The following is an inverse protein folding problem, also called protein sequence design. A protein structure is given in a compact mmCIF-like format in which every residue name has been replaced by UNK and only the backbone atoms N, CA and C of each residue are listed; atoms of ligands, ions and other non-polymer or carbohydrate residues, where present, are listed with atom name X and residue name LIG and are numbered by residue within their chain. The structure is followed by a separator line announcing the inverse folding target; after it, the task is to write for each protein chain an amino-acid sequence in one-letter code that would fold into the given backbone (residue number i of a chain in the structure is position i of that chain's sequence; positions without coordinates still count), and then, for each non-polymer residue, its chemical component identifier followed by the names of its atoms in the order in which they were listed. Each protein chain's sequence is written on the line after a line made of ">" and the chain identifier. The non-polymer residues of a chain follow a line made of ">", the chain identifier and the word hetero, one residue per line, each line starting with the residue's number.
data_IF_563842675608
#
_entry.id   IF_563842675608
#
_cell.length_a   1.000
_cell.length_b   1.000
_cell.length_c   1.000
_cell.angle_alpha   90.00
_cell.angle_beta   90.00
_cell.angle_gamma   90.00
#
_symmetry.space_group_name_H-M   'P 1'
#
loop_
_entity.id
_entity.type
_entity.pdbx_description
1 polymer ?
#
# COMPACT_ATOMS: atom_id res chain seq x y z
N UNK A 1 4.33 3.36 17.54
CA UNK A 1 5.57 2.12 16.83
C UNK A 1 6.15 1.51 17.93
N UNK A 2 6.31 1.33 19.33
CA UNK A 2 6.29 0.34 20.43
C UNK A 2 6.23 -1.07 20.17
N UNK A 3 4.99 -1.13 19.63
CA UNK A 3 4.68 -2.65 19.86
C UNK A 3 4.19 -3.81 18.46
N UNK A 4 4.09 -3.53 17.04
CA UNK A 4 3.71 -3.98 16.19
C UNK A 4 4.89 -4.17 15.12
N UNK A 5 5.82 -3.73 14.97
CA UNK A 5 6.48 -3.38 13.66
C UNK A 5 8.03 -3.41 13.66
N UNK A 6 8.39 -3.44 15.21
CA UNK A 6 10.06 -3.55 15.14
C UNK A 6 10.44 -4.84 15.00
N UNK A 7 10.00 -6.18 14.02
CA UNK A 7 10.67 -6.94 13.68
C UNK A 7 10.80 -6.41 12.13
N UNK A 8 10.38 -5.55 11.64
CA UNK A 8 10.92 -5.24 10.18
C UNK A 8 11.64 -3.40 10.24
N UNK A 9 12.14 -3.15 11.30
CA UNK A 9 12.68 -1.82 11.49
C UNK A 9 14.16 -1.62 10.43
N UNK A 10 14.68 -2.91 10.46
CA UNK A 10 16.19 -3.39 9.58
C UNK A 10 15.60 -3.27 8.18
N UNK A 11 14.70 -3.40 7.69
CA UNK A 11 14.52 -3.15 6.24
C UNK A 11 14.22 -2.19 5.57
N UNK A 12 14.81 -1.90 4.23
CA UNK A 12 14.88 -0.51 3.26
C UNK A 12 13.24 -1.20 2.93
N UNK A 13 12.50 0.52 2.08
CA UNK A 13 10.98 0.66 1.58
C UNK A 13 11.91 -0.30 0.63
N UNK A 14 12.61 -0.39 -0.32
CA UNK A 14 12.86 -1.07 -1.15
C UNK A 14 12.92 -2.67 -0.77
N UNK A 15 13.50 -3.11 0.10
CA UNK A 15 13.98 -4.39 0.55
C UNK A 15 12.33 -5.00 0.89
N UNK A 16 11.19 -4.19 1.51
CA UNK A 16 9.64 -4.18 1.92
C UNK A 16 8.81 -4.32 0.31
N UNK A 17 9.17 -3.56 -0.05
CA UNK A 17 8.50 -3.71 -1.64
C UNK A 17 8.68 -4.71 -2.20
N UNK A 18 10.27 -5.05 -2.06
CA UNK A 18 10.63 -6.32 -2.78
C UNK A 18 9.87 -7.51 -2.44
N UNK A 19 9.88 -7.89 -1.20
CA UNK A 19 9.19 -8.94 -0.32
C UNK A 19 7.53 -9.22 -0.89
N UNK A 20 7.03 -7.70 -0.72
CA UNK A 20 5.45 -7.77 -0.94
C UNK A 20 5.46 -7.92 -2.83
N UNK A 21 6.39 -8.86 -3.56
CA UNK A 21 6.08 -8.79 -5.12
C UNK A 21 5.70 -8.06 -6.01
N UNK A 22 6.25 -6.57 -5.71
CA UNK A 22 5.93 -4.75 -6.13
C UNK A 22 7.02 -4.63 -6.82
N UNK A 23 7.25 -5.46 -8.39
CA UNK A 23 8.41 -5.17 -8.90
C UNK A 23 8.72 -3.73 -9.12
N UNK A 24 8.07 -2.67 -9.49
CA UNK A 24 7.69 -0.78 -9.48
C UNK A 24 7.72 -0.60 -8.54
N UNK A 25 7.88 -0.71 -7.30
CA UNK A 25 7.30 -0.11 -5.94
C UNK A 25 5.46 0.41 -5.46
N UNK A 26 5.11 0.00 -6.50
CA UNK A 26 3.41 0.55 -6.54
C UNK A 26 2.45 -0.58 -6.56
N UNK A 27 1.37 -0.48 -5.30
CA UNK A 27 0.22 -1.02 -5.54
C UNK A 27 -0.83 -1.29 -6.12
N UNK A 28 -1.35 -1.98 -7.13
CA UNK A 28 -1.82 -2.25 -8.39
C UNK A 28 -3.12 -1.41 -7.83
N UNK A 29 -3.85 -0.79 -8.24
CA UNK A 29 -5.63 -0.42 -8.06
C UNK A 29 -5.46 0.97 -7.23
N UNK A 30 -3.93 1.65 -6.63
CA UNK A 30 -3.97 2.67 -6.09
C UNK A 30 -3.93 3.85 -7.07
N UNK A 31 -4.26 5.29 -6.68
CA UNK A 31 -4.31 6.64 -7.22
C UNK A 31 -2.65 6.62 -7.39
N UNK A 32 -2.26 7.03 -9.17
CA UNK A 32 -1.00 7.37 -9.19
C UNK A 32 -0.61 9.02 -8.33
N UNK A 33 -1.11 9.92 -8.16
CA UNK A 33 -1.14 11.18 -7.92
C UNK A 33 -2.40 11.53 -6.78
N UNK A 34 -1.75 12.67 -6.01
CA UNK A 34 -2.53 12.92 -4.97
C UNK A 34 -2.48 14.38 -5.12
N UNK A 35 -3.87 15.42 -4.87
CA UNK A 35 -4.10 16.17 -4.67
C UNK A 35 -3.23 17.13 -3.30
N UNK A 36 -2.00 18.04 -3.56
CA UNK A 36 -1.48 18.65 -2.66
C UNK A 36 -2.13 19.19 -1.61
N UNK A 37 -3.18 19.61 -2.01
CA UNK A 37 -3.83 20.63 -1.13
C UNK A 37 -6.19 20.15 -0.75
N UNK A 38 -5.74 18.73 -0.83
CA UNK A 38 -6.55 17.75 -0.47
C UNK A 38 -8.49 18.37 -1.09
N UNK A 39 -8.16 18.93 -2.80
CA UNK A 39 -9.43 19.06 -3.04
C UNK A 39 -10.48 17.82 -3.57
N UNK A 40 -11.83 18.15 -2.98
CA UNK A 40 -12.87 17.57 -3.53
C UNK A 40 -12.45 17.05 -5.08
N UNK A 41 -12.25 15.26 -5.29
CA UNK A 41 -12.16 14.68 -6.69
C UNK A 41 -12.78 14.61 -7.68
N UNK A 42 -14.30 15.21 -7.07
CA UNK A 42 -15.77 14.99 -7.82
C UNK A 42 -15.98 16.64 -8.49
N UNK A 43 -15.16 17.34 -7.76
CA UNK A 43 -15.37 18.90 -8.05
C UNK A 43 -15.13 19.06 -9.40
N UNK A 44 -15.29 19.95 -9.67
CA UNK A 44 -14.81 20.39 -11.44
C UNK A 44 -13.23 20.86 -11.02
N UNK A 45 -13.23 22.01 -10.03
CA UNK A 45 -11.90 22.23 -9.44
C UNK A 45 -10.74 21.00 -9.35
N UNK A 46 -11.05 19.79 -8.24
CA UNK A 46 -10.32 18.85 -8.30
C UNK A 46 -9.82 17.55 -9.76
N UNK A 47 -11.08 18.17 -10.95
CA UNK A 47 -10.78 17.09 -12.10
C UNK A 47 -9.93 17.75 -12.95
N UNK A 48 -9.85 19.20 -12.37
CA UNK A 48 -8.35 19.93 -13.49
C UNK A 48 -7.40 19.71 -12.78
N UNK A 49 -7.07 19.58 -11.33
CA UNK A 49 -6.08 19.43 -10.48
C UNK A 49 -5.28 18.11 -10.88
N UNK A 50 -6.37 17.35 -11.00
CA UNK A 50 -5.74 15.48 -11.10
C UNK A 50 -5.44 15.73 -12.57
N UNK A 51 -5.73 16.50 -13.98
CA UNK A 51 -5.42 16.43 -15.35
C UNK A 51 -4.32 17.50 -15.62
N UNK A 52 -3.92 17.93 -14.79
CA UNK A 52 -2.61 18.99 -14.31
C UNK A 52 -1.54 18.09 -14.17
N UNK A 53 -0.53 18.44 -15.02
CA UNK A 53 0.95 17.54 -15.05
C UNK A 53 1.65 17.26 -13.46
N UNK A 54 1.63 19.12 -12.81
CA UNK A 54 2.13 18.79 -11.43
C UNK A 54 1.23 18.68 -10.31
N UNK A 55 1.02 17.51 -10.43
CA UNK A 55 0.42 16.53 -9.61
C UNK A 55 1.49 15.82 -8.53
N UNK A 56 1.62 15.97 -7.01
CA UNK A 56 2.56 15.04 -6.47
C UNK A 56 2.00 13.39 -6.61
N UNK A 57 2.93 12.96 -7.33
CA UNK A 57 3.15 11.38 -7.11
C UNK A 57 2.45 10.59 -5.65
N UNK A 58 1.29 10.06 -5.80
CA UNK A 58 1.29 8.68 -4.68
C UNK A 58 1.70 8.12 -4.11
N UNK A 59 2.42 8.57 -2.92
CA UNK A 59 4.02 7.66 -2.34
C UNK A 59 3.53 7.47 -0.52
N UNK A 60 3.24 5.97 -0.50
CA UNK A 60 2.95 5.68 0.62
C UNK A 60 4.06 5.85 2.12
N UNK A 61 4.10 5.80 3.02
CA UNK A 61 4.99 5.91 3.95
C UNK A 61 5.49 4.46 4.03
N UNK A 62 7.11 4.65 4.10
CA UNK A 62 7.26 3.30 4.89
C UNK A 62 6.74 2.24 5.92
N UNK A 63 6.04 3.35 6.81
CA UNK A 63 5.57 2.23 8.07
C UNK A 63 4.26 1.66 7.42
N UNK A 64 3.66 2.01 6.58
CA UNK A 64 2.38 1.44 5.89
C UNK A 64 2.49 0.62 5.13
N UNK A 65 3.83 0.27 4.30
CA UNK A 65 4.19 -0.54 3.58
C UNK A 65 4.61 -1.58 4.73
N UNK A 66 5.47 -1.34 5.68
CA UNK A 66 5.72 -2.71 6.56
C UNK A 66 4.20 -3.20 7.32
N UNK A 67 2.85 -1.99 7.19
CA UNK A 67 1.77 -2.52 8.36
C UNK A 67 1.01 -3.35 6.97
N UNK A 68 1.53 -3.40 5.57
CA UNK A 68 0.94 -4.00 4.79
C UNK A 68 1.89 -5.51 4.85
N UNK A 69 3.18 -5.35 5.06
CA UNK A 69 3.87 -6.76 4.79
C UNK A 69 3.30 -7.70 6.09
N UNK A 70 3.23 -7.28 7.03
CA UNK A 70 2.55 -8.08 8.50
C UNK A 70 1.52 -8.63 8.11
N UNK A 71 0.49 -7.55 7.88
CA UNK A 71 -0.83 -8.39 7.41
C UNK A 71 -1.09 -9.33 6.56
N UNK A 72 -0.22 -9.12 5.67
CA UNK A 72 0.19 -10.75 4.78
C UNK A 72 0.91 -11.22 5.27
N UNK A 73 1.91 -11.21 6.00
CA UNK A 73 2.73 -12.39 6.68
C UNK A 73 2.00 -12.75 8.03
N UNK A 74 0.78 -12.32 8.30
CA UNK A 74 -0.25 -12.63 9.51
C UNK A 74 -1.17 -13.70 8.28
N UNK A 75 -1.80 -13.41 7.49
CA UNK A 75 -2.60 -13.45 6.89
C UNK A 75 -2.35 -14.61 6.09
N UNK A 76 -1.29 -15.18 5.58
CA UNK A 76 -0.16 -16.46 4.98
C UNK A 76 -0.38 -17.48 6.23
N UNK A 77 -0.07 -16.86 7.34
CA UNK A 77 0.10 -17.79 8.16
C UNK A 77 -1.25 -18.62 8.95
N UNK A 78 -1.83 -17.98 8.59
CA UNK A 78 -3.55 -17.81 9.18
C UNK A 78 -3.57 -17.17 10.77
N UNK A 79 -2.59 -16.38 11.22
CA UNK A 79 -2.13 -15.32 12.25
C UNK A 79 -3.55 -14.40 12.21
N UNK A 80 -4.01 -13.80 13.46
CA UNK A 80 -4.99 -12.33 13.56
C UNK A 80 -3.95 -11.32 13.00
N UNK A 81 -5.29 -10.55 11.93
CA UNK A 81 -4.49 -9.78 11.93
C UNK A 81 -4.56 -7.83 12.27
N UNK A 82 -3.98 -8.18 13.43
CA UNK A 82 -4.39 -6.75 14.14
C UNK A 82 -3.36 -6.10 14.32
N UNK A 83 -3.32 -5.22 13.60
CA UNK A 83 -2.69 -3.77 13.82
C UNK A 83 -3.01 -2.81 14.49
N UNK A 84 -2.12 -2.27 15.54
CA UNK A 84 -2.37 -1.87 16.66
C UNK A 84 -1.03 -0.55 16.30
N UNK A 85 -1.22 0.09 15.11
CA UNK A 85 -0.83 1.23 14.34
C UNK A 85 -1.22 2.63 14.73
N UNK A 86 -0.92 3.60 15.31
CA UNK A 86 -1.75 4.62 15.74
C UNK A 86 -1.91 5.75 14.43
N UNK A 87 -1.35 5.67 13.27
CA UNK A 87 -2.06 6.84 11.58
C UNK A 87 -1.94 5.82 10.78
N UNK A 88 -2.70 6.33 9.45
CA UNK A 88 -2.26 5.26 8.55
C UNK A 88 -3.32 4.15 8.11
N UNK A 89 -4.25 3.77 9.19
CA UNK A 89 -4.57 2.46 9.44
C UNK A 89 -5.62 1.99 8.02
N UNK A 90 -6.37 3.28 7.54
CA UNK A 90 -7.20 3.40 6.64
C UNK A 90 -6.45 2.74 5.15
N UNK A 91 -5.57 3.61 4.92
CA UNK A 91 -4.65 3.33 3.58
C UNK A 91 -4.11 1.78 3.54
N UNK A 92 -3.59 1.57 5.04
CA UNK A 92 -2.45 0.39 4.98
C UNK A 92 -3.89 -1.23 4.71
N UNK A 93 -5.18 -0.40 5.20
CA UNK A 93 -6.33 -1.37 4.55
C UNK A 93 -6.75 -1.96 3.64
N UNK A 94 -6.46 -0.82 2.42
CA UNK A 94 -7.04 -0.43 1.26
C UNK A 94 -5.81 -1.20 0.71
N UNK A 95 -4.69 -0.87 0.94
CA UNK A 95 -3.55 -1.22 0.27
C UNK A 95 -3.18 -2.72 0.75
N UNK A 96 -3.58 -3.54 1.63
CA UNK A 96 -3.88 -4.88 1.91
C UNK A 96 -4.92 -5.34 1.03
N UNK A 97 -5.86 -4.87 0.72
CA UNK A 97 -6.58 -5.33 -0.02
C UNK A 97 -6.85 -5.35 -1.34
N UNK A 98 -6.15 -4.62 -1.67
CA UNK A 98 -5.72 -4.55 -3.34
C UNK A 98 -4.42 -5.10 -3.61
N UNK A 99 -3.34 -5.18 -2.60
CA UNK A 99 -2.40 -6.40 -2.90
C UNK A 99 -2.82 -7.44 -2.60
N UNK A 100 -4.27 -8.47 -2.10
CA UNK A 100 -4.74 -9.60 -2.04
C UNK A 100 -5.24 -10.06 -3.34
N UNK A 101 -5.96 -8.97 -3.98
CA UNK A 101 -6.30 -8.85 -5.23
C UNK A 101 -5.45 -9.13 -6.04
N UNK A 102 -4.34 -8.20 -6.21
CA UNK A 102 -3.40 -8.25 -6.85
C UNK A 102 -2.63 -10.01 -7.33
N UNK A 103 -2.29 -10.34 -5.79
CA UNK A 103 -2.14 -11.67 -5.51
C UNK A 103 -3.08 -12.90 -5.99
N UNK A 104 -4.19 -13.08 -5.81
CA UNK A 104 -5.24 -13.82 -6.63
C UNK A 104 -4.98 -13.83 -7.74
N UNK A 105 -5.00 -12.26 -8.79
CA UNK A 105 -5.51 -12.21 -10.32
C UNK A 105 -4.00 -12.70 -10.94
N UNK A 106 -2.94 -12.60 -10.38
CA UNK A 106 -1.77 -12.86 -10.56
C UNK A 106 -1.18 -14.38 -10.37
N UNK A 107 -1.70 -15.07 -9.03
CA UNK A 107 -1.77 -16.97 -9.23
C UNK A 107 -2.58 -17.22 -10.61
N UNK A 108 -4.18 -16.89 -10.36
CA UNK A 108 -4.83 -17.15 -11.50
C UNK A 108 -4.02 -16.95 -12.70
N UNK A 109 -3.13 -16.29 -13.41
CA UNK A 109 -3.11 -15.97 -14.33
C UNK A 109 -1.76 -16.88 -14.97
N UNK A 110 -0.91 -16.90 -13.79
CA UNK A 110 0.71 -17.81 -13.67
C UNK A 110 0.56 -18.80 -13.14
N UNK A 111 -0.52 -19.24 -12.08
CA UNK A 111 -0.37 -20.62 -11.31
C UNK A 111 0.83 -20.34 -10.51
N UNK A 112 1.51 -19.13 -10.12
CA UNK A 112 2.59 -18.61 -8.75
C UNK A 112 2.19 -17.46 -8.55
N UNK A 113 2.31 -17.07 -6.64
CA UNK A 113 2.85 -16.21 -6.44
C UNK A 113 3.87 -14.91 -6.93
N UNK A 114 3.74 -13.68 -7.11
CA UNK A 114 4.30 -13.04 -7.73
C UNK A 114 5.73 -12.79 -6.65
#
# INVERSE_FOLDING_TARGET
>A
WRTSTEEYKHLTLEQVVAVLGLPDGRISFLNEKEDPDGRNPWSKEGKVVLKAEMVRLFNPCWHQYVGVLKMMHSMLNGKLMLLIVRVGKTLQAIMFATLRVYYHEYYKQYNKFP
#
